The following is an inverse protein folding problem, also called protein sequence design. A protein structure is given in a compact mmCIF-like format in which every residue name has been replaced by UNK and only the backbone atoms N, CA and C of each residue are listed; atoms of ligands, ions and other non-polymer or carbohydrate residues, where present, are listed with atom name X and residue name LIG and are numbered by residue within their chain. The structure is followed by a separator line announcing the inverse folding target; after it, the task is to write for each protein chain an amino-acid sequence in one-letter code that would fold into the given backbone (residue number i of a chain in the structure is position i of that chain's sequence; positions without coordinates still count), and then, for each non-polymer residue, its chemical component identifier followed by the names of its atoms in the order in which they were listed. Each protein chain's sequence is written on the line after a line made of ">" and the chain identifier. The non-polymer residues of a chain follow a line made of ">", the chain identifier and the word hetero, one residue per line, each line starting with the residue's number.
data_IF_367122960567
#
_entry.id   IF_367122960567
#
_cell.length_a   1.000
_cell.length_b   1.000
_cell.length_c   1.000
_cell.angle_alpha   90.00
_cell.angle_beta   90.00
_cell.angle_gamma   90.00
#
_symmetry.space_group_name_H-M   'P 1'
#
loop_
_entity.id
_entity.type
_entity.pdbx_description
1 polymer ?
#
# COMPACT_ATOMS: atom_id res chain seq x y z
N UNK A 1 -11.60 -13.68 -7.64
CA UNK A 1 -10.62 -12.82 -6.61
C UNK A 1 -9.68 -12.41 -7.00
N UNK A 2 -9.12 -11.75 -7.90
CA UNK A 2 -7.36 -11.35 -8.09
C UNK A 2 -6.95 -11.13 -7.71
N UNK A 3 -5.39 -12.04 -6.40
CA UNK A 3 -4.81 -10.95 -5.04
C UNK A 3 -3.81 -10.29 -5.95
N UNK A 4 -3.91 -9.26 -6.93
CA UNK A 4 -3.90 -8.44 -6.91
C UNK A 4 -2.59 -7.56 -5.68
N UNK A 5 -1.79 -8.14 -5.06
CA UNK A 5 -1.35 -7.83 -3.89
C UNK A 5 0.17 -7.39 -4.37
N UNK A 6 -0.07 -7.30 -5.54
CA UNK A 6 0.85 -5.75 -5.62
C UNK A 6 0.92 -4.41 -5.06
N UNK A 7 1.52 -4.07 -4.92
CA UNK A 7 1.84 -2.13 -4.93
C UNK A 7 1.15 -1.97 -5.78
N UNK A 8 0.28 -2.31 -6.91
CA UNK A 8 -0.62 -1.90 -8.16
C UNK A 8 -1.97 -1.01 -6.93
N UNK A 9 -2.02 -1.51 -5.77
CA UNK A 9 -2.79 -1.04 -5.14
C UNK A 9 -2.61 0.05 -3.92
N UNK A 10 -1.73 1.06 -4.23
CA UNK A 10 -0.71 1.24 -3.24
C UNK A 10 -1.25 2.85 -3.10
N UNK A 11 -2.91 3.23 -3.55
CA UNK A 11 -3.33 4.28 -2.53
C UNK A 11 -4.76 3.53 -3.10
N UNK A 12 -4.64 2.34 -2.49
CA UNK A 12 -6.41 1.68 -2.41
C UNK A 12 -7.21 2.17 -1.61
N UNK A 13 -8.35 3.04 -1.69
CA UNK A 13 -8.77 4.49 -1.70
C UNK A 13 -8.89 4.09 0.39
N UNK A 14 -8.90 5.67 0.57
CA UNK A 14 -8.62 5.93 1.96
C UNK A 14 -9.85 6.32 1.94
N UNK A 15 -10.19 5.83 3.64
CA UNK A 15 -11.30 5.79 3.34
C UNK A 15 -12.01 7.50 3.92
N UNK A 16 -12.90 8.22 3.24
CA UNK A 16 -12.94 9.65 3.81
C UNK A 16 -13.93 9.36 5.18
N UNK A 17 -13.88 9.91 6.10
CA UNK A 17 -14.40 10.00 7.35
C UNK A 17 -15.03 11.89 7.40
N UNK A 18 -14.37 12.17 6.86
CA UNK A 18 -14.75 13.76 7.49
C UNK A 18 -13.89 14.44 6.36
N UNK A 19 -15.01 14.74 5.27
CA UNK A 19 -15.05 15.02 3.92
C UNK A 19 -14.61 17.02 3.93
N UNK A 20 -14.82 17.26 4.84
CA UNK A 20 -14.72 19.00 5.00
C UNK A 20 -13.19 18.83 5.53
N UNK A 21 -12.70 18.28 6.30
CA UNK A 21 -11.50 18.16 7.08
C UNK A 21 -10.55 17.63 6.08
N UNK A 22 -11.11 16.97 5.31
CA UNK A 22 -9.91 16.10 4.36
C UNK A 22 -10.01 16.78 3.16
N UNK A 23 -10.68 18.01 2.43
CA UNK A 23 -10.57 18.98 1.54
C UNK A 23 -9.60 20.27 2.27
N UNK A 24 -9.91 20.44 3.33
CA UNK A 24 -9.18 21.91 4.10
C UNK A 24 -7.77 21.54 4.46
N UNK A 25 -7.44 20.52 4.59
CA UNK A 25 -6.10 20.21 5.16
C UNK A 25 -4.60 19.70 3.77
N UNK A 26 -3.93 20.24 3.95
CA UNK A 26 -2.84 19.70 3.15
C UNK A 26 -2.57 18.25 3.66
N UNK A 27 -2.20 17.59 2.39
CA UNK A 27 -1.74 16.39 2.09
C UNK A 27 -0.50 16.19 2.72
N UNK A 28 -0.20 15.19 3.26
CA UNK A 28 1.26 14.63 3.93
C UNK A 28 1.39 13.62 2.95
N UNK A 29 2.83 13.41 2.63
CA UNK A 29 3.02 12.79 1.17
C UNK A 29 4.46 12.37 1.41
N UNK A 30 4.91 10.98 1.07
CA UNK A 30 6.55 10.76 0.59
C UNK A 30 6.27 9.74 -0.56
N UNK A 31 7.53 10.03 -1.08
CA UNK A 31 7.80 9.46 -2.40
C UNK A 31 8.17 8.04 -2.31
N UNK A 32 7.52 6.81 -3.18
CA UNK A 32 8.24 5.62 -3.38
C UNK A 32 7.71 4.78 -4.59
N UNK A 33 9.15 4.34 -5.25
CA UNK A 33 9.17 4.07 -6.27
C UNK A 33 8.98 5.13 -7.43
N UNK A 34 9.10 6.05 -7.81
CA UNK A 34 8.29 7.52 -8.14
C UNK A 34 6.98 7.82 -8.29
N UNK A 35 6.39 7.59 -6.94
CA UNK A 35 4.71 7.44 -6.88
C UNK A 35 4.65 8.35 -5.68
N UNK A 36 3.96 9.16 -5.83
CA UNK A 36 3.23 10.11 -4.57
C UNK A 36 1.98 8.87 -3.65
N UNK A 37 2.75 9.01 -2.16
CA UNK A 37 1.87 7.97 -1.31
C UNK A 37 1.72 9.47 -0.41
N UNK A 38 0.14 9.65 -0.77
CA UNK A 38 -0.25 10.72 -0.15
C UNK A 38 -1.92 10.28 1.27
N UNK A 39 -1.60 10.76 2.24
CA UNK A 39 -2.51 11.07 2.80
C UNK A 39 -3.65 12.13 2.99
N UNK A 40 -4.74 12.28 3.68
CA UNK A 40 -5.32 13.57 4.10
C UNK A 40 -5.82 13.54 5.52
N UNK A 41 -5.94 14.57 6.62
CA UNK A 41 -6.94 14.37 7.65
C UNK A 41 -8.18 14.26 7.44
N UNK A 42 -9.03 13.31 8.43
CA UNK A 42 -10.01 12.83 7.93
C UNK A 42 -10.96 12.01 6.97
N UNK A 43 -9.35 11.27 6.40
CA UNK A 43 -9.22 9.99 5.51
C UNK A 43 -8.59 9.12 6.30
N UNK A 44 -9.03 7.64 6.46
CA UNK A 44 -8.13 6.19 6.63
C UNK A 44 -7.77 5.56 5.96
N UNK A 45 -6.12 5.88 5.54
CA UNK A 45 -5.17 4.81 4.13
C UNK A 45 -4.84 6.13 3.40
N UNK A 46 -4.16 5.62 2.82
CA UNK A 46 -3.28 6.52 1.65
C UNK A 46 -4.50 6.72 0.18
N UNK A 47 -4.68 7.93 -0.14
CA UNK A 47 -5.15 8.55 -1.20
C UNK A 47 -4.69 7.78 -2.83
N UNK A 48 -5.72 7.07 -3.31
CA UNK A 48 -5.27 6.85 -4.94
C UNK A 48 -5.06 8.13 -5.64
N UNK A 49 -4.70 8.20 -6.62
CA UNK A 49 -4.43 9.19 -7.64
C UNK A 49 -5.68 10.15 -7.89
N UNK A 50 -6.99 9.64 -8.20
CA UNK A 50 -8.59 10.59 -8.08
C UNK A 50 -8.32 10.71 -6.79
N UNK A 51 -8.12 10.55 -5.70
CA UNK A 51 -8.66 10.88 -4.10
C UNK A 51 -7.19 12.15 -4.01
N UNK A 52 -5.89 12.06 -4.37
CA UNK A 52 -4.94 13.12 -4.51
C UNK A 52 -5.83 14.31 -5.04
N UNK A 53 -6.16 14.11 -6.66
CA UNK A 53 -6.79 14.95 -7.23
C UNK A 53 -7.67 15.64 -6.41
N UNK A 54 -8.92 15.03 -6.08
CA UNK A 54 -9.73 16.02 -4.92
C UNK A 54 -9.36 16.27 -3.66
N UNK A 55 -8.81 16.15 -2.79
CA UNK A 55 -8.35 16.13 -1.19
C UNK A 55 -7.08 16.79 -0.88
N UNK A 56 -6.47 16.89 -2.02
CA UNK A 56 -4.65 17.35 -1.84
C UNK A 56 -4.68 18.63 -2.47
N UNK A 57 -5.45 19.23 -3.02
CA UNK A 57 -6.21 20.61 -3.43
C UNK A 57 -5.24 21.60 -1.99
N UNK A 58 -5.83 21.85 -1.48
CA UNK A 58 -4.87 22.47 -0.15
C UNK A 58 -3.36 22.58 -0.36
N UNK A 59 -2.79 21.75 -1.41
CA UNK A 59 -1.10 21.37 -1.51
C UNK A 59 -0.50 19.71 -0.61
N UNK A 60 0.37 19.75 -0.86
CA UNK A 60 1.32 18.06 -0.99
C UNK A 60 2.72 18.91 -0.02
N UNK A 61 2.37 18.48 1.27
CA UNK A 61 3.40 18.14 2.43
C UNK A 61 4.28 17.30 2.51
N UNK A 62 5.43 16.87 1.46
CA UNK A 62 6.71 16.05 1.52
C UNK A 62 7.15 16.03 2.58
N UNK A 63 7.15 14.44 3.64
CA UNK A 63 7.76 14.27 4.62
C UNK A 63 8.88 13.27 4.37
N UNK A 64 9.96 12.73 4.30
CA UNK A 64 10.67 11.39 3.94
C UNK A 64 10.15 10.72 5.50
N UNK A 65 9.50 9.75 4.70
CA UNK A 65 9.33 8.31 5.61
C UNK A 65 10.18 7.34 5.34
N UNK A 66 11.35 7.15 6.06
CA UNK A 66 12.43 6.11 5.50
C UNK A 66 11.98 4.76 6.11
N UNK A 67 11.74 5.04 7.10
CA UNK A 67 11.30 3.41 7.98
C UNK A 67 10.37 2.57 7.40
N UNK A 68 8.86 3.67 7.10
CA UNK A 68 7.51 3.29 6.54
C UNK A 68 7.97 2.50 4.64
N UNK A 69 9.04 3.12 4.13
CA UNK A 69 9.87 3.06 2.59
C UNK A 69 10.54 1.81 3.06
N UNK A 70 10.99 1.60 3.43
CA UNK A 70 12.00 0.07 4.07
C UNK A 70 11.06 -1.15 4.65
N UNK A 71 9.84 -0.54 5.22
CA UNK A 71 8.80 -2.04 5.11
C UNK A 71 7.83 -2.06 4.43
N UNK A 72 7.75 -1.36 3.35
CA UNK A 72 7.11 -1.06 2.22
C UNK A 72 7.76 -2.14 1.19
N UNK A 73 9.27 -1.95 1.24
CA UNK A 73 9.98 -2.04 0.39
C UNK A 73 10.30 -3.80 0.72
N UNK A 74 9.95 -4.15 2.09
CA UNK A 74 10.64 -5.11 2.64
C UNK A 74 9.58 -6.35 1.94
N UNK A 75 8.44 -5.37 2.19
CA UNK A 75 6.76 -6.53 1.95
C UNK A 75 6.08 -6.79 0.52
N UNK A 76 6.96 -5.59 -0.65
CA UNK A 76 6.73 -5.73 -1.78
C UNK A 76 7.85 -6.75 -2.02
N UNK A 77 9.29 -7.22 -1.47
CA UNK A 77 9.49 -8.17 -1.95
C UNK A 77 9.19 -9.50 -1.80
N UNK A 78 8.99 -9.26 -0.48
CA UNK A 78 8.16 -10.79 0.18
C UNK A 78 6.87 -11.33 -0.44
N UNK A 79 6.30 -10.06 -1.17
CA UNK A 79 5.07 -10.42 -2.10
C UNK A 79 5.45 -10.57 -3.15
N UNK A 80 6.40 -10.16 -3.92
CA UNK A 80 6.98 -10.83 -5.20
C UNK A 80 7.39 -12.33 -5.28
N UNK A 81 8.16 -12.33 -4.13
CA UNK A 81 8.96 -14.06 -4.18
C UNK A 81 8.09 -14.68 -3.71
N UNK A 82 6.67 -14.41 -3.29
CA UNK A 82 5.89 -15.72 -2.72
C UNK A 82 4.79 -15.50 -4.13
N UNK A 83 4.52 -14.33 -4.78
CA UNK A 83 4.04 -15.02 -5.98
C UNK A 83 4.67 -15.72 -7.00
N UNK A 84 5.91 -15.49 -7.65
CA UNK A 84 6.81 -16.77 -8.47
C UNK A 84 6.54 -18.18 -7.61
N UNK A 85 6.02 -18.19 -6.74
CA UNK A 85 5.64 -20.08 -6.36
C UNK A 85 4.13 -20.42 -6.33
N UNK A 86 3.77 -19.50 -6.37
CA UNK A 86 2.19 -19.79 -6.82
C UNK A 86 1.77 -18.95 -8.32
N UNK A 87 2.96 -19.14 -9.52
CA UNK A 87 2.22 -18.45 -10.78
C UNK A 87 1.77 -19.19 -11.48
N UNK A 88 2.21 -20.79 -11.43
CA UNK A 88 2.10 -21.87 -12.35
C UNK A 88 0.87 -22.20 -11.76
N UNK A 89 0.24 -22.09 -10.59
CA UNK A 89 -0.69 -22.64 -10.07
C UNK A 89 -2.34 -21.91 -10.93
N UNK A 90 -3.65 -23.06 -10.69
CA UNK A 90 -4.54 -22.74 -10.85
C UNK A 90 -5.05 -21.47 -9.99
N UNK A 91 -6.07 -20.66 -10.84
CA UNK A 91 -6.42 -19.86 -9.62
C UNK A 91 -7.51 -20.29 -8.95
N UNK A 92 -7.24 -19.64 -7.66
CA UNK A 92 -8.48 -20.37 -6.23
C UNK A 92 -7.90 -20.22 -5.22
N UNK A 93 -9.12 -20.35 -4.31
CA UNK A 93 -8.28 -20.67 -2.30
C UNK A 93 -7.48 -20.73 -2.29
N UNK A 94 -7.04 -22.44 -2.88
CA UNK A 94 -5.47 -22.69 -1.89
C UNK A 94 -4.28 -21.63 -2.60
N UNK A 95 -4.40 -21.13 -4.32
CA UNK A 95 -3.96 -20.40 -4.48
C UNK A 95 -3.62 -19.41 -3.39
N UNK A 96 -4.58 -18.86 -2.97
CA UNK A 96 -4.43 -17.50 -1.83
C UNK A 96 -3.83 -18.03 -0.72
N UNK A 97 -3.98 -19.59 0.30
CA UNK A 97 -3.80 -20.06 0.84
C UNK A 97 -1.97 -19.88 1.29
N UNK A 98 -1.77 -21.22 -0.03
CA UNK A 98 -0.37 -20.45 -0.42
C UNK A 98 0.76 -19.37 -0.08
N UNK A 99 0.00 -18.77 -0.98
CA UNK A 99 0.92 -17.47 -1.19
C UNK A 99 0.83 -16.87 0.48
N UNK A 100 -0.08 -16.56 0.78
CA UNK A 100 -0.37 -15.83 2.88
C UNK A 100 0.59 -16.67 3.29
N UNK A 101 1.01 -17.84 3.22
CA UNK A 101 1.67 -19.03 4.11
C UNK A 101 3.20 -18.66 3.45
N UNK A 102 3.35 -18.57 2.54
CA UNK A 102 4.66 -18.20 1.99
C UNK A 102 5.55 -16.40 2.09
N UNK A 103 4.11 -15.91 2.39
CA UNK A 103 3.95 -14.29 2.22
C UNK A 103 4.58 -14.32 4.00
N UNK A 104 4.34 -15.12 5.30
CA UNK A 104 4.09 -14.92 6.16
C UNK A 104 5.28 -15.33 6.70
N UNK A 105 6.11 -16.67 5.80
CA UNK A 105 7.64 -16.94 6.28
C UNK A 105 8.51 -16.25 5.65
N UNK A 106 8.15 -15.34 4.47
CA UNK A 106 9.39 -14.92 3.93
C UNK A 106 9.38 -12.97 5.06
N UNK A 107 8.55 -12.80 5.30
CA UNK A 107 8.26 -11.67 6.60
C UNK A 107 8.92 -11.90 7.81
N UNK A 108 8.50 -13.07 8.47
CA UNK A 108 9.15 -13.60 9.50
C UNK A 108 10.55 -14.27 9.45
N UNK A 109 10.88 -14.28 8.19
CA UNK A 109 12.39 -14.52 7.79
C UNK A 109 13.30 -13.07 7.96
N UNK A 110 12.95 -12.39 7.69
CA UNK A 110 12.55 -10.31 7.24
C UNK A 110 12.95 -10.24 8.61
N UNK A 111 12.60 -10.48 10.08
CA UNK A 111 12.25 -10.19 11.16
C UNK A 111 10.92 -9.22 11.19
N UNK A 112 10.19 -9.41 10.27
CA UNK A 112 8.91 -8.21 9.99
C UNK A 112 7.92 -9.52 10.81
N UNK A 113 7.69 -8.88 12.39
CA UNK A 113 6.34 -9.52 13.22
C UNK A 113 4.96 -9.06 12.28
N UNK A 114 3.86 -9.78 11.27
CA UNK A 114 2.62 -9.89 11.12
C UNK A 114 2.05 -10.85 11.98
#
# INVERSE_FOLDING_TARGET
>A
LLLHFGIEEIGSPALIVDEATARASPCTCFTYKGKDMCWTKGGIGLLKQEQQDIYCVAGKAYKPQPKLVERYTTFAAAAEEAHKKIEAMPKGRERLMIWLEEMGRSLRGKGIEI
#
